data_IF_817840300994
#
_entry.id   IF_817840300994
#
_cell.length_a   1.000
_cell.length_b   1.000
_cell.length_c   1.000
_cell.angle_alpha   90.00
_cell.angle_beta   90.00
_cell.angle_gamma   90.00
#
_symmetry.space_group_name_H-M   'P 1'
#
loop_
_entity.id
_entity.type
_entity.pdbx_description
1 polymer ?
2 non-polymer ?
3 non-polymer ?
4 water ?
#
# COMPACT_ATOMS: atom_id res chain seq x y z
N UNK A 3 22.52 9.50 28.33
CA UNK A 3 21.41 9.91 29.22
C UNK A 3 20.27 10.60 28.46
N UNK A 4 20.55 11.70 27.76
CA UNK A 4 19.46 12.55 27.24
C UNK A 4 18.84 12.17 25.89
N UNK A 5 17.51 12.12 25.88
CA UNK A 5 16.75 11.92 24.68
C UNK A 5 17.05 13.11 23.77
N UNK A 6 17.40 12.83 22.52
CA UNK A 6 17.54 13.83 21.47
C UNK A 6 16.59 13.43 20.35
N UNK A 7 16.24 14.37 19.48
CA UNK A 7 15.23 14.13 18.44
C UNK A 7 15.69 13.12 17.36
N UNK A 8 17.01 13.01 17.18
CA UNK A 8 17.61 12.08 16.22
C UNK A 8 17.40 10.59 16.57
N UNK A 9 17.04 10.33 17.83
CA UNK A 9 16.87 8.95 18.28
C UNK A 9 15.55 8.39 17.81
N UNK A 10 14.66 9.30 17.40
CA UNK A 10 13.36 8.93 16.84
C UNK A 10 13.46 8.48 15.38
N UNK A 11 14.64 8.62 14.78
CA UNK A 11 14.88 8.25 13.38
C UNK A 11 14.78 6.74 13.10
N UNK A 12 14.08 6.40 12.01
CA UNK A 12 13.98 5.01 11.60
C UNK A 12 12.62 4.62 11.03
N UNK A 13 12.46 3.32 10.82
CA UNK A 13 11.17 2.78 10.39
C UNK A 13 10.43 2.16 11.59
N UNK A 14 9.24 2.69 11.85
CA UNK A 14 8.45 2.25 12.99
C UNK A 14 7.16 1.54 12.53
N UNK A 15 6.94 0.32 13.03
CA UNK A 15 5.79 -0.49 12.64
C UNK A 15 4.75 -0.47 13.74
N UNK A 16 3.50 -0.23 13.36
CA UNK A 16 2.42 -0.14 14.34
C UNK A 16 2.12 -1.49 14.94
N UNK A 17 2.15 -1.56 16.26
CA UNK A 17 1.84 -2.83 16.93
C UNK A 17 0.59 -2.74 17.80
N UNK A 18 0.26 -1.54 18.26
CA UNK A 18 -0.88 -1.33 19.13
C UNK A 18 -1.45 0.09 18.97
N UNK A 19 -2.77 0.21 19.05
CA UNK A 19 -3.49 1.45 18.75
C UNK A 19 -4.81 1.48 19.52
N UNK A 20 -4.96 2.47 20.41
CA UNK A 20 -6.14 2.57 21.25
C UNK A 20 -6.63 4.02 21.25
N UNK A 21 -7.92 4.23 21.00
CA UNK A 21 -8.51 5.58 20.98
C UNK A 21 -8.49 6.33 19.65
N UNK A 22 -7.98 5.70 18.60
CA UNK A 22 -7.91 6.28 17.26
C UNK A 22 -9.25 6.83 16.82
N UNK A 23 -10.30 6.01 16.95
CA UNK A 23 -11.62 6.39 16.46
C UNK A 23 -12.19 7.58 17.20
N UNK A 24 -12.05 7.59 18.54
CA UNK A 24 -12.53 8.71 19.35
C UNK A 24 -11.82 9.99 18.97
N UNK A 25 -10.49 9.95 18.93
CA UNK A 25 -9.69 11.11 18.55
C UNK A 25 -10.09 11.71 17.19
N UNK A 26 -10.29 10.85 16.18
CA UNK A 26 -10.75 11.25 14.84
C UNK A 26 -12.14 11.87 14.84
N UNK A 27 -13.01 11.37 15.72
CA UNK A 27 -14.33 11.95 15.89
C UNK A 27 -14.19 13.35 16.44
N UNK A 28 -13.21 13.55 17.32
CA UNK A 28 -13.01 14.89 17.88
C UNK A 28 -12.51 15.89 16.84
N UNK A 29 -11.62 15.47 15.93
CA UNK A 29 -11.22 16.33 14.81
C UNK A 29 -12.35 16.63 13.82
N UNK A 30 -13.42 15.83 13.86
CA UNK A 30 -14.54 15.93 12.89
C UNK A 30 -14.32 15.19 11.58
N UNK A 31 -13.65 14.02 11.64
CA UNK A 31 -13.44 13.16 10.47
C UNK A 31 -14.60 12.17 10.24
N UNK A 32 -14.96 11.98 8.97
CA UNK A 32 -16.06 11.10 8.55
C UNK A 32 -15.90 9.63 8.91
N UNK A 33 -17.02 8.90 8.89
CA UNK A 33 -17.05 7.48 9.23
C UNK A 33 -16.13 6.66 8.29
N UNK A 34 -16.37 6.73 6.98
CA UNK A 34 -15.59 5.95 6.02
C UNK A 34 -14.08 6.15 6.16
N UNK A 35 -13.64 7.38 6.43
CA UNK A 35 -12.22 7.70 6.53
C UNK A 35 -11.65 7.39 7.91
N UNK A 36 -12.52 7.37 8.91
CA UNK A 36 -12.14 6.94 10.25
C UNK A 36 -11.87 5.46 10.23
N UNK A 37 -12.82 4.69 9.70
CA UNK A 37 -12.71 3.24 9.66
C UNK A 37 -11.49 2.84 8.84
N UNK A 38 -11.37 3.36 7.62
CA UNK A 38 -10.22 3.06 6.75
C UNK A 38 -8.87 3.43 7.36
N UNK A 39 -8.81 4.55 8.07
CA UNK A 39 -7.59 4.97 8.74
C UNK A 39 -7.23 4.09 9.92
N UNK A 40 -8.26 3.63 10.63
CA UNK A 40 -8.09 2.75 11.79
C UNK A 40 -7.75 1.32 11.39
N UNK A 41 -8.03 0.96 10.14
CA UNK A 41 -7.74 -0.38 9.69
C UNK A 41 -6.25 -0.57 9.40
N UNK A 42 -5.72 0.29 8.51
CA UNK A 42 -4.35 0.21 8.03
C UNK A 42 -3.32 0.10 9.16
N UNK A 43 -2.28 -0.69 8.91
CA UNK A 43 -1.21 -0.90 9.86
C UNK A 43 0.04 -0.31 9.23
N UNK A 44 0.14 1.03 9.20
CA UNK A 44 1.20 1.70 8.44
C UNK A 44 2.59 1.63 9.10
N UNK A 45 3.63 1.69 8.29
CA UNK A 45 4.94 2.04 8.81
C UNK A 45 5.04 3.55 8.85
N UNK A 46 5.70 4.02 9.90
CA UNK A 46 6.04 5.40 10.08
C UNK A 46 7.56 5.49 9.84
N UNK A 47 7.98 6.41 8.97
CA UNK A 47 9.41 6.63 8.73
C UNK A 47 9.82 8.06 9.10
N UNK A 48 10.71 8.19 10.09
CA UNK A 48 11.12 9.49 10.57
C UNK A 48 12.57 9.77 10.20
N UNK A 49 12.79 10.92 9.60
CA UNK A 49 14.13 11.41 9.30
C UNK A 49 14.32 12.80 9.91
N UNK A 50 15.39 12.94 10.69
CA UNK A 50 15.81 14.22 11.23
C UNK A 50 17.27 14.48 10.91
N UNK A 51 17.51 15.60 10.26
CA UNK A 51 18.83 16.00 9.81
C UNK A 51 19.14 17.35 10.46
N UNK A 52 19.91 17.31 11.55
CA UNK A 52 20.07 18.45 12.44
C UNK A 52 18.69 18.93 12.90
N UNK A 53 18.24 20.04 12.34
CA UNK A 53 16.96 20.65 12.69
C UNK A 53 15.82 20.41 11.67
N UNK A 54 16.11 19.72 10.57
CA UNK A 54 15.09 19.46 9.55
C UNK A 54 14.44 18.09 9.72
N UNK A 55 13.12 18.10 9.88
CA UNK A 55 12.36 16.90 10.17
C UNK A 55 11.38 16.59 9.05
N UNK A 56 11.38 15.32 8.64
CA UNK A 56 10.42 14.77 7.71
C UNK A 56 9.80 13.52 8.33
N UNK A 57 8.48 13.42 8.26
CA UNK A 57 7.78 12.17 8.56
C UNK A 57 7.04 11.64 7.32
N UNK A 58 7.24 10.35 7.05
CA UNK A 58 6.58 9.65 5.96
C UNK A 58 5.77 8.45 6.48
N UNK A 59 4.95 7.89 5.60
CA UNK A 59 4.03 6.81 5.93
C UNK A 59 4.04 5.74 4.82
N UNK A 60 4.14 4.47 5.22
CA UNK A 60 4.11 3.35 4.26
C UNK A 60 3.08 2.26 4.54
N UNK A 61 2.17 2.08 3.58
CA UNK A 61 1.16 1.02 3.64
C UNK A 61 1.35 0.05 2.50
N UNK A 62 1.41 -1.23 2.85
CA UNK A 62 1.46 -2.31 1.88
C UNK A 62 0.12 -3.05 1.82
N UNK A 63 -0.48 -3.09 0.63
CA UNK A 63 -1.74 -3.78 0.43
C UNK A 63 -1.46 -5.15 -0.22
N UNK A 64 -1.77 -6.23 0.50
CA UNK A 64 -1.49 -7.61 0.03
C UNK A 64 -2.76 -8.39 -0.32
N UNK A 65 -2.88 -8.75 -1.59
CA UNK A 65 -4.04 -9.51 -2.10
C UNK A 65 -3.61 -10.83 -2.70
N UNK A 66 -4.29 -11.90 -2.33
CA UNK A 66 -4.21 -13.14 -3.07
C UNK A 66 -5.13 -13.01 -4.30
N UNK A 67 -4.55 -13.00 -5.51
CA UNK A 67 -5.36 -12.84 -6.72
C UNK A 67 -6.22 -14.08 -7.00
N UNK A 68 -5.58 -15.24 -7.07
CA UNK A 68 -6.27 -16.53 -7.15
C UNK A 68 -5.38 -17.69 -6.71
N UNK A 69 -5.99 -18.82 -6.44
CA UNK A 69 -5.26 -20.00 -5.99
C UNK A 69 -5.94 -21.22 -6.59
N UNK A 70 -5.22 -21.92 -7.45
CA UNK A 70 -5.81 -23.00 -8.23
C UNK A 70 -4.98 -24.28 -8.29
N UNK A 71 -5.57 -25.32 -8.87
CA UNK A 71 -4.83 -26.51 -9.26
C UNK A 71 -4.76 -26.50 -10.79
N UNK A 72 -3.55 -26.67 -11.33
CA UNK A 72 -3.32 -26.69 -12.78
C UNK A 72 -4.22 -27.69 -13.48
N UNK A 73 -4.93 -27.22 -14.50
CA UNK A 73 -5.76 -28.08 -15.32
C UNK A 73 -7.17 -28.29 -14.78
N UNK A 74 -7.43 -27.80 -13.57
CA UNK A 74 -8.76 -27.89 -12.95
C UNK A 74 -9.47 -26.54 -13.03
N UNK A 75 -10.61 -26.51 -13.73
CA UNK A 75 -11.37 -25.26 -13.85
C UNK A 75 -11.91 -24.81 -12.49
N UNK A 76 -12.05 -23.50 -12.30
CA UNK A 76 -12.58 -22.97 -11.04
C UNK A 76 -13.25 -21.61 -11.28
N UNK A 77 -14.17 -21.25 -10.40
CA UNK A 77 -14.80 -19.94 -10.49
C UNK A 77 -13.91 -18.90 -9.84
N UNK A 78 -13.57 -17.88 -10.61
CA UNK A 78 -12.81 -16.74 -10.15
C UNK A 78 -13.77 -15.55 -9.99
N UNK A 79 -13.60 -14.75 -8.94
CA UNK A 79 -14.30 -13.47 -8.87
C UNK A 79 -13.26 -12.37 -9.08
N UNK A 80 -13.35 -11.65 -10.20
CA UNK A 80 -12.32 -10.70 -10.61
C UNK A 80 -12.49 -9.30 -10.00
N UNK A 81 -11.37 -8.59 -9.89
CA UNK A 81 -11.32 -7.25 -9.27
C UNK A 81 -12.27 -6.24 -9.92
N UNK A 82 -12.54 -6.39 -11.21
CA UNK A 82 -13.51 -5.56 -11.91
C UNK A 82 -14.97 -6.03 -11.77
N UNK A 83 -15.19 -7.14 -11.09
CA UNK A 83 -16.55 -7.63 -10.85
C UNK A 83 -17.11 -8.48 -11.96
N UNK A 84 -16.33 -9.45 -12.45
CA UNK A 84 -16.85 -10.55 -13.28
C UNK A 84 -16.71 -11.84 -12.50
N UNK A 85 -17.63 -12.78 -12.75
CA UNK A 85 -17.48 -14.16 -12.28
C UNK A 85 -17.16 -15.07 -13.46
N UNK A 86 -15.88 -15.40 -13.60
CA UNK A 86 -15.39 -16.14 -14.76
C UNK A 86 -15.19 -17.59 -14.42
N UNK A 87 -15.34 -18.44 -15.42
CA UNK A 87 -14.90 -19.81 -15.32
C UNK A 87 -13.47 -19.88 -15.86
N UNK A 88 -12.50 -20.07 -14.97
CA UNK A 88 -11.07 -20.00 -15.31
C UNK A 88 -10.38 -21.38 -15.24
N UNK A 89 -9.29 -21.53 -16.00
CA UNK A 89 -8.37 -22.66 -15.91
C UNK A 89 -6.96 -22.26 -16.31
N UNK A 90 -5.98 -22.56 -15.45
CA UNK A 90 -4.56 -22.36 -15.76
C UNK A 90 -3.90 -23.67 -16.19
N UNK A 91 -3.09 -23.59 -17.24
CA UNK A 91 -2.32 -24.74 -17.71
C UNK A 91 -0.86 -24.39 -17.96
N UNK A 92 -0.03 -25.42 -18.19
CA UNK A 92 1.34 -25.20 -18.61
C UNK A 92 1.58 -25.85 -19.96
N UNK A 93 1.62 -25.02 -21.01
CA UNK A 93 1.73 -25.51 -22.38
C UNK A 93 2.82 -24.76 -23.11
N UNK A 94 3.79 -25.51 -23.64
CA UNK A 94 4.87 -24.93 -24.45
C UNK A 94 5.55 -23.72 -23.75
N UNK A 95 6.20 -24.01 -22.62
CA UNK A 95 7.01 -23.01 -21.90
C UNK A 95 6.32 -21.78 -21.31
N UNK A 96 4.99 -21.79 -21.24
CA UNK A 96 4.25 -20.63 -20.74
C UNK A 96 3.08 -21.02 -19.83
N UNK A 97 2.87 -20.22 -18.78
CA UNK A 97 1.68 -20.37 -17.95
C UNK A 97 0.51 -19.61 -18.57
N UNK A 98 -0.53 -20.34 -18.96
CA UNK A 98 -1.67 -19.80 -19.68
C UNK A 98 -2.90 -19.83 -18.77
N UNK A 99 -3.45 -18.64 -18.51
CA UNK A 99 -4.67 -18.48 -17.74
C UNK A 99 -5.82 -18.14 -18.65
N UNK A 100 -6.85 -18.97 -18.65
CA UNK A 100 -7.94 -18.80 -19.60
C UNK A 100 -9.22 -18.48 -18.86
N UNK A 101 -9.85 -17.35 -19.21
CA UNK A 101 -11.09 -16.89 -18.52
C UNK A 101 -12.29 -16.90 -19.45
N UNK A 102 -13.41 -17.46 -18.98
CA UNK A 102 -14.64 -17.50 -19.76
C UNK A 102 -15.81 -16.98 -18.96
N UNK A 103 -16.51 -16.00 -19.52
CA UNK A 103 -17.71 -15.46 -18.89
C UNK A 103 -18.61 -14.85 -19.95
N UNK A 104 -19.92 -14.98 -19.78
CA UNK A 104 -20.93 -14.27 -20.58
C UNK A 104 -20.78 -14.44 -22.10
N UNK A 105 -20.25 -15.58 -22.54
CA UNK A 105 -20.00 -15.81 -23.96
C UNK A 105 -18.67 -15.27 -24.44
N UNK A 106 -17.92 -14.63 -23.56
CA UNK A 106 -16.62 -14.01 -23.91
C UNK A 106 -15.47 -14.81 -23.32
N UNK A 107 -14.27 -14.60 -23.85
CA UNK A 107 -13.07 -15.19 -23.26
C UNK A 107 -11.90 -14.22 -23.28
N UNK A 108 -10.96 -14.42 -22.36
CA UNK A 108 -9.72 -13.66 -22.31
C UNK A 108 -8.62 -14.58 -21.83
N UNK A 109 -7.45 -14.46 -22.44
CA UNK A 109 -6.27 -15.26 -22.08
C UNK A 109 -5.19 -14.36 -21.46
N UNK A 110 -4.42 -14.92 -20.53
CA UNK A 110 -3.38 -14.19 -19.83
C UNK A 110 -2.18 -15.13 -19.75
N UNK A 111 -1.13 -14.78 -20.48
CA UNK A 111 0.01 -15.68 -20.61
C UNK A 111 1.23 -15.16 -19.83
N UNK A 112 1.89 -16.05 -19.12
CA UNK A 112 3.06 -15.67 -18.34
C UNK A 112 4.21 -16.58 -18.70
N UNK A 113 5.32 -15.98 -19.11
CA UNK A 113 6.49 -16.74 -19.53
C UNK A 113 7.76 -16.01 -19.15
N UNK A 114 8.88 -16.73 -19.17
CA UNK A 114 10.20 -16.16 -19.01
C UNK A 114 10.81 -15.82 -20.36
N UNK A 115 11.43 -14.65 -20.43
CA UNK A 115 12.13 -14.20 -21.61
C UNK A 115 13.31 -13.38 -21.10
N UNK A 116 14.51 -13.96 -21.17
CA UNK A 116 15.75 -13.32 -20.69
C UNK A 116 15.73 -12.91 -19.23
N UNK A 117 15.39 -13.86 -18.36
CA UNK A 117 15.30 -13.61 -16.90
C UNK A 117 14.19 -12.70 -16.42
N UNK A 118 13.27 -12.35 -17.32
CA UNK A 118 12.12 -11.50 -16.99
C UNK A 118 10.79 -12.21 -17.20
N UNK A 119 9.80 -11.88 -16.38
CA UNK A 119 8.46 -12.42 -16.53
C UNK A 119 7.70 -11.54 -17.52
N UNK A 120 7.30 -12.12 -18.65
CA UNK A 120 6.48 -11.40 -19.61
C UNK A 120 5.03 -11.82 -19.48
N UNK A 121 4.18 -10.86 -19.16
CA UNK A 121 2.75 -11.11 -19.03
C UNK A 121 2.02 -10.47 -20.20
N UNK A 122 1.26 -11.29 -20.91
CA UNK A 122 0.54 -10.83 -22.08
C UNK A 122 -0.95 -11.12 -21.88
N UNK A 123 -1.76 -10.07 -21.84
CA UNK A 123 -3.20 -10.22 -21.62
C UNK A 123 -3.97 -9.98 -22.93
N UNK A 124 -4.75 -10.95 -23.39
CA UNK A 124 -5.50 -10.75 -24.63
C UNK A 124 -7.00 -10.76 -24.41
N UNK A 125 -7.68 -9.82 -25.05
CA UNK A 125 -9.14 -9.73 -25.06
C UNK A 125 -9.46 -9.15 -26.43
N UNK A 126 -10.12 -9.96 -27.26
CA UNK A 126 -10.41 -9.60 -28.65
C UNK A 126 -9.12 -9.19 -29.38
N UNK A 127 -9.13 -8.05 -30.04
CA UNK A 127 -7.92 -7.54 -30.71
C UNK A 127 -6.70 -7.46 -29.80
N UNK A 128 -6.98 -7.11 -28.54
CA UNK A 128 -6.11 -6.23 -27.77
C UNK A 128 -5.15 -6.91 -26.82
N UNK A 129 -3.86 -6.63 -27.02
CA UNK A 129 -2.81 -7.10 -26.13
C UNK A 129 -2.36 -6.04 -25.13
N UNK A 130 -2.28 -6.42 -23.86
CA UNK A 130 -1.58 -5.64 -22.85
C UNK A 130 -0.33 -6.42 -22.44
N UNK A 131 0.84 -5.80 -22.62
CA UNK A 131 2.12 -6.43 -22.29
C UNK A 131 2.73 -5.81 -21.04
N UNK A 132 3.01 -6.67 -20.06
CA UNK A 132 3.64 -6.24 -18.84
C UNK A 132 4.92 -7.03 -18.62
N UNK A 133 5.96 -6.35 -18.12
CA UNK A 133 7.26 -6.98 -17.88
C UNK A 133 7.65 -6.78 -16.42
N UNK A 134 8.19 -7.83 -15.80
CA UNK A 134 8.66 -7.79 -14.41
C UNK A 134 10.13 -8.27 -14.27
N UNK A 135 10.84 -7.73 -13.28
CA UNK A 135 12.17 -8.21 -12.88
C UNK A 135 12.00 -9.18 -11.74
N UNK A 136 12.86 -10.18 -11.64
CA UNK A 136 12.90 -11.01 -10.44
C UNK A 136 13.61 -10.26 -9.31
N UNK A 137 13.05 -10.31 -8.10
CA UNK A 137 13.49 -9.42 -7.01
C UNK A 137 13.79 -10.12 -5.67
N UNK B 5 12.29 -25.05 -19.95
CA UNK B 5 11.17 -24.24 -19.39
C UNK B 5 10.13 -25.09 -18.64
N UNK B 6 10.21 -25.06 -17.31
CA UNK B 6 9.28 -25.78 -16.43
C UNK B 6 8.46 -24.72 -15.68
N UNK B 7 7.42 -25.14 -14.95
CA UNK B 7 6.57 -24.17 -14.24
C UNK B 7 7.26 -23.52 -13.02
N UNK B 8 8.11 -24.26 -12.32
CA UNK B 8 8.80 -23.76 -11.13
C UNK B 8 9.68 -22.52 -11.37
N UNK B 9 10.06 -22.30 -12.63
CA UNK B 9 10.89 -21.16 -13.01
C UNK B 9 10.21 -19.81 -12.75
N UNK B 10 8.89 -19.83 -12.65
CA UNK B 10 8.10 -18.61 -12.46
C UNK B 10 7.97 -18.18 -11.00
N UNK B 11 8.30 -19.09 -10.08
CA UNK B 11 8.22 -18.83 -8.63
C UNK B 11 9.07 -17.62 -8.24
N UNK B 12 8.61 -16.87 -7.23
CA UNK B 12 9.37 -15.75 -6.66
C UNK B 12 8.66 -14.41 -6.74
N UNK B 13 9.31 -13.37 -6.24
CA UNK B 13 8.77 -12.01 -6.29
C UNK B 13 9.14 -11.32 -7.59
N UNK B 14 8.20 -10.62 -8.22
CA UNK B 14 8.49 -9.91 -9.45
C UNK B 14 8.01 -8.46 -9.34
N UNK B 15 8.80 -7.54 -9.85
CA UNK B 15 8.48 -6.12 -9.75
C UNK B 15 8.15 -5.59 -11.13
N UNK B 16 7.00 -4.93 -11.26
CA UNK B 16 6.61 -4.39 -12.56
C UNK B 16 7.64 -3.39 -13.07
N UNK B 17 8.12 -3.58 -14.29
CA UNK B 17 9.05 -2.60 -14.84
C UNK B 17 8.53 -1.91 -16.10
N UNK B 18 7.52 -2.52 -16.74
CA UNK B 18 6.96 -1.99 -17.98
C UNK B 18 5.53 -2.46 -18.20
N UNK B 19 4.69 -1.57 -18.72
CA UNK B 19 3.28 -1.85 -18.97
C UNK B 19 2.81 -1.10 -20.22
N UNK B 20 2.16 -1.78 -21.15
CA UNK B 20 1.69 -1.13 -22.36
C UNK B 20 0.41 -1.76 -22.93
N UNK B 21 -0.60 -0.94 -23.18
CA UNK B 21 -1.89 -1.43 -23.67
C UNK B 21 -2.84 -1.76 -22.55
N UNK B 22 -2.41 -1.44 -21.33
CA UNK B 22 -3.19 -1.69 -20.12
C UNK B 22 -4.56 -1.06 -20.26
N UNK B 23 -4.59 0.24 -20.53
CA UNK B 23 -5.86 0.93 -20.69
C UNK B 23 -6.72 0.29 -21.79
N UNK B 24 -6.15 -0.01 -22.95
CA UNK B 24 -6.93 -0.63 -24.03
C UNK B 24 -7.49 -1.99 -23.62
N UNK B 25 -6.70 -2.79 -22.89
CA UNK B 25 -7.15 -4.13 -22.48
C UNK B 25 -8.29 -4.01 -21.49
N UNK B 26 -8.17 -3.09 -20.53
CA UNK B 26 -9.23 -2.84 -19.57
C UNK B 26 -10.52 -2.34 -20.25
N UNK B 27 -10.36 -1.47 -21.25
CA UNK B 27 -11.48 -0.93 -22.00
C UNK B 27 -12.22 -2.05 -22.69
N UNK B 28 -11.48 -2.98 -23.28
CA UNK B 28 -12.10 -4.15 -23.85
C UNK B 28 -12.92 -4.93 -22.81
N UNK B 29 -12.36 -5.18 -21.63
CA UNK B 29 -13.12 -5.90 -20.59
C UNK B 29 -14.40 -5.18 -20.11
N UNK B 30 -14.57 -3.91 -20.50
CA UNK B 30 -15.67 -3.09 -20.02
C UNK B 30 -15.41 -2.66 -18.59
N UNK B 31 -14.24 -2.07 -18.35
CA UNK B 31 -13.85 -1.54 -17.04
C UNK B 31 -13.96 -0.01 -17.05
N UNK B 32 -14.45 0.56 -15.94
CA UNK B 32 -14.61 2.02 -15.79
C UNK B 32 -13.34 2.86 -15.74
N UNK B 33 -13.48 4.16 -16.02
CA UNK B 33 -12.34 5.08 -16.09
C UNK B 33 -11.52 5.14 -14.78
N UNK B 34 -12.21 5.28 -13.64
CA UNK B 34 -11.59 5.26 -12.31
C UNK B 34 -10.65 4.06 -12.07
N UNK B 35 -11.14 2.85 -12.31
CA UNK B 35 -10.35 1.63 -12.06
C UNK B 35 -9.21 1.48 -13.06
N UNK B 36 -9.43 1.94 -14.29
CA UNK B 36 -8.44 1.92 -15.36
C UNK B 36 -7.25 2.78 -15.03
N UNK B 37 -7.53 4.04 -14.67
CA UNK B 37 -6.48 5.02 -14.39
C UNK B 37 -5.68 4.54 -13.19
N UNK B 38 -6.40 4.18 -12.12
CA UNK B 38 -5.83 3.62 -10.91
C UNK B 38 -4.93 2.43 -11.19
N UNK B 39 -5.52 1.42 -11.83
CA UNK B 39 -4.83 0.19 -12.15
C UNK B 39 -3.56 0.45 -12.92
N UNK B 40 -3.61 1.39 -13.86
CA UNK B 40 -2.46 1.73 -14.69
C UNK B 40 -1.39 2.43 -13.86
N UNK B 41 -1.80 3.23 -12.88
CA UNK B 41 -0.84 3.94 -12.02
C UNK B 41 -0.07 3.01 -11.08
N UNK B 42 -0.77 1.99 -10.57
CA UNK B 42 -0.21 1.02 -9.61
C UNK B 42 1.02 0.24 -10.13
N UNK B 43 2.04 0.11 -9.29
CA UNK B 43 3.25 -0.64 -9.63
C UNK B 43 3.45 -1.79 -8.63
N UNK B 44 2.72 -2.90 -8.81
CA UNK B 44 2.77 -3.96 -7.82
C UNK B 44 3.97 -4.89 -7.92
N UNK B 45 4.31 -5.54 -6.81
CA UNK B 45 5.08 -6.74 -6.88
C UNK B 45 4.13 -7.89 -7.10
N UNK B 46 4.58 -8.89 -7.85
CA UNK B 46 3.80 -10.07 -8.11
C UNK B 46 4.53 -11.22 -7.44
N UNK B 47 3.82 -11.98 -6.60
CA UNK B 47 4.42 -13.12 -5.91
C UNK B 47 3.82 -14.45 -6.42
N UNK B 48 4.67 -15.28 -7.03
CA UNK B 48 4.19 -16.51 -7.63
C UNK B 48 4.70 -17.74 -6.87
N UNK B 49 3.76 -18.59 -6.47
CA UNK B 49 4.04 -19.84 -5.76
C UNK B 49 3.49 -20.99 -6.62
N UNK B 50 4.24 -22.10 -6.70
CA UNK B 50 3.73 -23.30 -7.37
C UNK B 50 4.38 -24.58 -6.85
N UNK B 51 3.90 -25.07 -5.70
CA UNK B 51 4.31 -26.39 -5.16
C UNK B 51 3.61 -27.50 -5.95
N UNK B 52 4.31 -27.99 -6.98
CA UNK B 52 3.82 -29.06 -7.83
C UNK B 52 2.79 -28.62 -8.85
N UNK B 53 1.52 -28.91 -8.55
CA UNK B 53 0.42 -28.71 -9.49
C UNK B 53 -0.49 -27.58 -9.02
N UNK B 54 -0.36 -27.22 -7.74
CA UNK B 54 -1.11 -26.09 -7.20
C UNK B 54 -0.34 -24.79 -7.34
N UNK B 55 -1.03 -23.77 -7.83
CA UNK B 55 -0.41 -22.49 -8.11
C UNK B 55 -1.15 -21.37 -7.40
N UNK B 56 -0.40 -20.48 -6.77
CA UNK B 56 -0.96 -19.28 -6.15
C UNK B 56 -0.27 -18.04 -6.73
N UNK B 57 -1.08 -17.05 -7.11
CA UNK B 57 -0.55 -15.76 -7.55
C UNK B 57 -1.14 -14.65 -6.70
N UNK B 58 -0.30 -14.03 -5.86
CA UNK B 58 -0.71 -12.85 -5.11
C UNK B 58 0.02 -11.58 -5.54
N UNK B 59 -0.38 -10.43 -5.00
CA UNK B 59 0.28 -9.16 -5.29
C UNK B 59 0.56 -8.36 -4.01
N UNK B 60 1.47 -7.39 -4.12
CA UNK B 60 1.71 -6.39 -3.08
C UNK B 60 1.89 -5.00 -3.67
N UNK B 61 1.28 -4.02 -3.02
CA UNK B 61 1.33 -2.62 -3.46
C UNK B 61 1.57 -1.69 -2.26
N UNK B 62 2.54 -0.78 -2.41
CA UNK B 62 2.95 0.15 -1.35
C UNK B 62 2.79 1.62 -1.79
N UNK B 63 2.31 2.45 -0.88
CA UNK B 63 2.39 3.91 -0.97
C UNK B 63 2.35 4.31 0.49
N UNK B 64 3.24 5.18 1.00
CA UNK B 64 4.18 6.13 0.37
C UNK B 64 3.63 7.53 0.12
N UNK B 65 3.43 8.27 1.22
CA UNK B 65 3.11 9.68 1.16
C UNK B 65 3.96 10.41 2.20
N UNK B 66 4.12 11.72 2.02
CA UNK B 66 4.80 12.51 3.03
C UNK B 66 3.70 13.18 3.84
N UNK B 67 3.70 12.94 5.15
CA UNK B 67 2.76 13.58 6.06
C UNK B 67 3.13 15.05 6.26
N UNK B 68 4.41 15.30 6.54
CA UNK B 68 4.98 16.67 6.55
C UNK B 68 6.50 16.74 6.61
N UNK B 69 7.04 17.84 6.08
CA UNK B 69 8.45 18.14 6.24
C UNK B 69 8.57 19.52 6.88
N UNK B 70 9.45 19.66 7.88
CA UNK B 70 9.59 20.94 8.57
C UNK B 70 10.95 21.16 9.23
N UNK B 71 11.12 22.34 9.81
CA UNK B 71 12.30 22.75 10.57
C UNK B 71 11.85 23.00 12.00
N UNK B 72 12.46 22.32 12.96
CA UNK B 72 12.10 22.47 14.36
C UNK B 72 12.01 23.94 14.79
N UNK B 73 10.88 24.30 15.38
CA UNK B 73 10.68 25.63 15.95
C UNK B 73 10.11 26.67 15.03
N UNK B 74 10.05 26.35 13.74
CA UNK B 74 9.54 27.30 12.73
C UNK B 74 8.13 26.94 12.28
N UNK B 75 7.23 27.91 12.37
CA UNK B 75 5.83 27.70 12.00
C UNK B 75 5.70 27.40 10.52
N UNK B 76 4.70 26.59 10.18
CA UNK B 76 4.39 26.29 8.78
C UNK B 76 2.92 25.89 8.64
N UNK B 77 2.41 25.99 7.42
CA UNK B 77 1.04 25.62 7.11
C UNK B 77 1.01 24.18 6.69
N UNK B 78 0.26 23.38 7.44
CA UNK B 78 0.09 21.98 7.15
C UNK B 78 -1.28 21.83 6.49
N UNK B 79 -1.35 21.08 5.40
CA UNK B 79 -2.62 20.60 4.84
C UNK B 79 -2.78 19.14 5.25
N UNK B 80 -3.75 18.86 6.13
CA UNK B 80 -3.87 17.53 6.74
C UNK B 80 -4.68 16.57 5.87
N UNK B 81 -4.52 15.27 6.12
CA UNK B 81 -5.19 14.25 5.31
C UNK B 81 -6.71 14.29 5.44
N UNK B 82 -7.22 14.93 6.49
CA UNK B 82 -8.67 15.02 6.66
C UNK B 82 -9.28 16.32 6.09
N UNK B 83 -8.44 17.30 5.78
CA UNK B 83 -8.93 18.53 5.17
C UNK B 83 -8.94 19.69 6.14
N UNK B 84 -7.90 19.78 6.95
CA UNK B 84 -7.65 20.99 7.70
C UNK B 84 -6.41 21.67 7.13
N UNK B 85 -6.46 23.00 7.11
CA UNK B 85 -5.28 23.82 6.90
C UNK B 85 -4.94 24.31 8.27
N UNK B 86 -3.86 23.76 8.85
CA UNK B 86 -3.44 24.12 10.18
C UNK B 86 -2.17 24.97 10.15
N UNK B 87 -2.01 25.77 11.20
CA UNK B 87 -0.77 26.43 11.52
C UNK B 87 -0.06 25.47 12.49
N UNK B 88 1.10 24.96 12.09
CA UNK B 88 1.74 23.90 12.86
C UNK B 88 3.14 24.27 13.29
N UNK B 89 3.55 23.78 14.45
CA UNK B 89 4.95 23.86 14.88
C UNK B 89 5.40 22.57 15.54
N UNK B 90 6.65 22.17 15.25
CA UNK B 90 7.27 20.98 15.84
C UNK B 90 8.44 21.38 16.73
N UNK B 91 8.42 20.91 17.97
CA UNK B 91 9.54 21.15 18.88
C UNK B 91 10.01 19.86 19.53
N UNK B 92 11.29 19.79 19.84
CA UNK B 92 11.74 18.78 20.75
C UNK B 92 11.92 19.45 22.10
N UNK B 93 10.97 19.20 23.00
CA UNK B 93 11.02 19.74 24.35
C UNK B 93 10.63 18.62 25.28
N UNK B 94 11.32 18.55 26.42
CA UNK B 94 11.12 17.53 27.46
C UNK B 94 11.14 16.08 26.99
N UNK B 95 12.18 15.76 26.23
CA UNK B 95 12.41 14.40 25.76
C UNK B 95 11.42 13.89 24.73
N UNK B 96 10.62 14.78 24.14
CA UNK B 96 9.59 14.37 23.19
C UNK B 96 9.46 15.29 21.99
N UNK B 97 9.08 14.70 20.86
CA UNK B 97 8.78 15.50 19.69
C UNK B 97 7.31 15.96 19.72
N UNK B 98 7.12 17.25 20.03
CA UNK B 98 5.79 17.82 20.17
C UNK B 98 5.34 18.57 18.91
N UNK B 99 4.31 18.03 18.27
CA UNK B 99 3.70 18.61 17.09
C UNK B 99 2.41 19.31 17.51
N UNK B 100 2.36 20.62 17.29
CA UNK B 100 1.22 21.42 17.75
C UNK B 100 0.52 22.07 16.55
N UNK B 101 -0.77 21.76 16.37
CA UNK B 101 -1.56 22.24 15.23
C UNK B 101 -2.62 23.19 15.67
N UNK B 102 -2.78 24.28 14.95
CA UNK B 102 -3.80 25.29 15.29
C UNK B 102 -4.61 25.63 14.06
N UNK B 103 -5.93 25.65 14.22
CA UNK B 103 -6.86 25.99 13.14
C UNK B 103 -8.21 26.37 13.75
N UNK B 104 -8.86 27.39 13.17
CA UNK B 104 -10.25 27.71 13.50
C UNK B 104 -10.48 27.89 15.01
N UNK B 105 -9.48 28.41 15.71
CA UNK B 105 -9.59 28.66 17.14
C UNK B 105 -9.55 27.39 17.97
N UNK B 106 -9.07 26.31 17.35
CA UNK B 106 -8.86 25.03 18.02
C UNK B 106 -7.40 24.63 17.90
N UNK B 107 -7.05 23.55 18.57
CA UNK B 107 -5.67 23.06 18.65
C UNK B 107 -5.65 21.59 19.07
N UNK B 108 -4.64 20.88 18.59
CA UNK B 108 -4.42 19.48 18.89
C UNK B 108 -2.92 19.32 18.98
N UNK B 109 -2.45 18.48 19.89
CA UNK B 109 -1.02 18.21 20.02
C UNK B 109 -0.77 16.72 19.82
N UNK B 110 0.23 16.42 18.99
CA UNK B 110 0.69 15.05 18.77
C UNK B 110 2.11 14.92 19.30
N UNK B 111 2.28 13.99 20.25
CA UNK B 111 3.53 13.81 20.94
C UNK B 111 4.14 12.47 20.57
N UNK B 112 5.42 12.49 20.20
CA UNK B 112 6.15 11.28 19.86
C UNK B 112 7.37 11.19 20.77
N UNK B 113 7.58 10.02 21.36
CA UNK B 113 8.42 9.83 22.51
C UNK B 113 8.86 8.37 22.51
N UNK B 114 10.10 8.07 22.91
CA UNK B 114 10.55 6.68 23.05
C UNK B 114 10.35 6.18 24.47
N UNK B 115 9.77 4.99 24.61
CA UNK B 115 9.72 4.29 25.90
C UNK B 115 10.04 2.83 25.66
N UNK B 116 11.00 2.31 26.42
CA UNK B 116 11.35 0.89 26.35
C UNK B 116 11.66 0.47 24.93
N UNK B 117 12.40 1.33 24.23
CA UNK B 117 12.83 1.09 22.87
C UNK B 117 11.76 1.24 21.80
N UNK B 118 10.51 1.51 22.20
CA UNK B 118 9.40 1.73 21.26
C UNK B 118 9.08 3.22 21.06
N UNK B 119 8.43 3.55 19.95
CA UNK B 119 7.92 4.89 19.72
C UNK B 119 6.46 4.98 20.15
N UNK B 120 6.20 5.78 21.18
CA UNK B 120 4.87 6.02 21.72
C UNK B 120 4.31 7.29 21.10
N UNK B 121 3.13 7.18 20.48
CA UNK B 121 2.51 8.31 19.81
C UNK B 121 1.18 8.64 20.47
N UNK B 122 1.06 9.89 20.89
CA UNK B 122 -0.08 10.32 21.69
C UNK B 122 -0.76 11.48 21.02
N UNK B 123 -1.96 11.26 20.49
CA UNK B 123 -2.64 12.34 19.84
C UNK B 123 -3.74 12.81 20.79
N UNK B 124 -3.74 14.12 21.07
CA UNK B 124 -4.68 14.69 22.04
C UNK B 124 -5.53 15.77 21.38
N UNK B 125 -6.84 15.66 21.54
CA UNK B 125 -7.77 16.64 21.02
C UNK B 125 -8.87 16.87 22.03
N UNK B 126 -9.01 18.11 22.46
CA UNK B 126 -9.80 18.41 23.66
C UNK B 126 -9.30 17.47 24.74
N UNK B 127 -10.15 16.73 25.42
CA UNK B 127 -9.53 15.78 26.34
C UNK B 127 -9.91 14.32 26.08
N UNK B 128 -9.40 13.90 24.92
CA UNK B 128 -9.62 12.62 24.25
C UNK B 128 -8.24 12.23 23.71
N UNK B 129 -7.75 11.06 24.11
CA UNK B 129 -6.38 10.70 23.79
C UNK B 129 -6.21 9.39 23.01
N UNK B 130 -5.72 9.51 21.79
CA UNK B 130 -5.27 8.34 21.04
C UNK B 130 -3.82 8.02 21.40
N UNK B 131 -3.58 6.73 21.67
CA UNK B 131 -2.23 6.23 21.93
C UNK B 131 -1.90 5.14 20.94
N UNK B 132 -0.86 5.35 20.16
CA UNK B 132 -0.40 4.32 19.23
C UNK B 132 1.04 3.96 19.57
N UNK B 133 1.41 2.69 19.36
CA UNK B 133 2.76 2.23 19.66
C UNK B 133 3.39 1.54 18.45
N UNK B 134 4.62 1.93 18.15
CA UNK B 134 5.42 1.38 17.06
C UNK B 134 6.67 0.65 17.53
N UNK B 135 7.01 -0.42 16.81
CA UNK B 135 8.25 -1.15 16.98
C UNK B 135 9.27 -0.82 15.88
N UNK B 136 10.53 -0.68 16.26
CA UNK B 136 11.59 -0.31 15.32
C UNK B 136 11.85 -1.48 14.36
N UNK B 137 11.90 -1.18 13.06
CA UNK B 137 12.25 -2.16 12.03
C UNK B 137 13.68 -1.92 11.58
N UNK B 138 14.55 -2.92 11.76
CA UNK B 138 15.95 -2.82 11.35
C UNK B 138 16.55 -4.19 11.04
X LIG C 1 -8.03 -7.50 -12.66
X LIG C 1 -5.60 -6.78 -15.42
X LIG C 1 -4.39 -7.48 -15.29
X LIG C 1 -7.95 -7.16 -15.43
X LIG C 1 -9.15 -7.43 -14.78
X LIG C 1 -1.94 -8.59 -14.81
X LIG C 1 -0.46 -8.87 -14.50
X LIG C 1 -3.27 -7.09 -16.03
X LIG C 1 -3.36 -6.03 -16.93
X LIG C 1 -4.55 -5.33 -17.08
X LIG C 1 -5.66 -5.70 -16.32
X LIG C 1 -5.46 -3.78 -12.65
X LIG C 1 -3.44 -5.65 -10.38
X LIG C 1 -4.14 -6.47 -11.18
X LIG C 1 -5.29 -6.13 -11.79
X LIG C 1 -6.04 -4.79 -11.66
X LIG C 1 -2.55 -4.97 -8.24
X LIG C 1 -2.31 -10.94 -10.89
X LIG C 1 -2.92 -8.62 -11.33
X LIG C 1 -2.84 -4.51 -10.95
X LIG C 1 -9.19 -7.59 -13.40
X LIG C 1 -1.55 -8.28 -11.28
X LIG C 1 -6.81 -7.23 -13.29
X LIG C 1 -6.77 -7.08 -14.70
X LIG C 1 -0.17 -10.05 -14.17
X LIG C 1 0.34 -7.91 -14.60
X LIG C 1 -2.06 -7.72 -15.93
X LIG C 1 -3.28 -5.88 -9.01
X LIG C 1 -5.71 -7.15 -12.52
X LIG C 1 -4.90 -8.08 -12.39
X LIG C 1 -3.90 -7.74 -11.59
X LIG C 1 -3.28 -9.97 -11.13
X LIG C 1 -0.97 -10.61 -10.83
X LIG C 1 -0.58 -9.28 -11.02
X LIG C 1 -1.97 -3.84 -8.82
X LIG C 1 -2.12 -3.59 -10.19
X LIG D 1 -12.98 15.68 4.23
X LIG D 1 -11.80 15.82 3.47
X LIG D 1 -13.19 14.21 4.55
X LIG D 1 -14.38 13.82 3.93
X LIG D 1 -13.30 14.01 6.07
X LIG D 1 -14.13 12.91 6.36
X LIG E 1 -4.38 12.49 9.58
X LIG E 1 -4.13 10.79 12.89
X LIG E 1 -2.80 10.59 13.30
X LIG E 1 -5.38 12.73 12.19
X LIG E 1 -5.76 13.64 11.20
X LIG E 1 -0.19 9.41 13.74
X LIG E 1 0.90 8.43 14.18
X LIG E 1 -2.49 9.64 14.28
X LIG E 1 -3.51 8.90 14.88
X LIG E 1 -4.83 9.09 14.48
X LIG E 1 -5.13 10.03 13.49
X LIG E 1 -5.26 9.50 7.89
X LIG E 1 -2.41 7.48 9.16
X LIG E 1 -2.40 8.70 9.68
X LIG E 1 -3.51 9.43 9.76
X LIG E 1 -4.93 9.01 9.29
X LIG E 1 -1.90 6.02 7.31
X LIG E 1 2.25 9.95 10.54
X LIG E 1 -0.06 9.16 10.35
X LIG E 1 -2.95 6.42 9.90
X LIG E 1 -5.26 13.51 9.89
X LIG E 1 0.41 7.86 10.65
X LIG E 1 -4.00 11.59 10.58
X LIG E 1 -4.49 11.71 11.90
X LIG E 1 2.07 8.87 14.24
X LIG E 1 0.53 7.27 14.47
X LIG E 1 -1.23 9.42 14.72
X LIG E 1 -1.90 7.28 7.87
X LIG E 1 -3.17 10.60 10.30
X LIG E 1 -1.93 10.60 10.56
X LIG E 1 -1.39 9.44 10.18
X LIG E 1 0.89 10.20 10.33
X LIG E 1 2.68 8.65 10.79
X LIG E 1 1.77 7.60 10.86
X LIG E 1 -2.44 4.95 8.04
X LIG E 1 -2.96 5.14 9.33
#
# INVERSE_FOLDING_TARGET
GSHMATVQQLEGRWRLVDSKGFDEYMKELGVGIALRKMGAMAKPDCIITCDGKNLTIKTESTLKTTQFSCTLGEKFEETTADGRKTQTVCNFTDGALVQHQEWDGKESTITRKLKDGKLVVECVMNNVTCTRIYEKVE
GSHMATVQQLEGRWRLVDSKGFDEYMKELGVGIALRKMGAMAKPDCIITCDGKNLTIKTESTLKTTQFSCTLGEKFEETTADGRKTQTVCNFTDGALVQHQEWDGKESTITRKLKDGKLVVECVMNNVTCTRIYEKVE
T4B C1 C2 C3 C7 C8 C9 C10 C11 C12 C13 C14 C15 C16 C19 C20 C21 C22 C24 C27 C30 C C4 C5 C6 O O1 O2 C17 N N1 C18 C23 C25 C26 C28 C29
GOL C1 O1 C2 O2 C3 O3
T4B C1 C2 C3 C7 C8 C9 C10 C11 C12 C13 C14 C15 C16 C19 C20 C21 C22 C24 C27 C30 C C4 C5 C6 O O1 O2 C17 N N1 C18 C23 C25 C26 C28 C29
#
